data_IF_330414125662
#
_entry.id   IF_330414125662
#
_cell.length_a   1.000
_cell.length_b   1.000
_cell.length_c   1.000
_cell.angle_alpha   90.00
_cell.angle_beta   90.00
_cell.angle_gamma   90.00
#
_symmetry.space_group_name_H-M   'P 1'
#
loop_
_entity.id
_entity.type
_entity.pdbx_description
1 polymer ?
#
# COMPACT_ATOMS: atom_id res chain seq x y z
N UNK A 1 -11.64 7.47 -11.00
CA UNK A 1 -11.73 6.48 -10.41
C UNK A 1 -11.90 6.29 -9.29
N UNK A 2 -11.96 5.27 -7.91
CA UNK A 2 -12.11 4.95 -6.33
C UNK A 2 -11.50 4.30 -6.36
N UNK A 3 -10.64 4.09 -5.49
CA UNK A 3 -10.14 2.52 -4.53
C UNK A 3 -11.20 2.82 -3.33
N UNK A 4 -11.09 1.35 -2.82
CA UNK A 4 -11.94 1.22 -1.95
C UNK A 4 -10.62 -0.06 -0.90
N UNK A 5 -10.55 1.05 0.29
CA UNK A 5 -9.61 -0.05 1.06
C UNK A 5 -10.35 -0.73 2.45
N UNK A 6 -9.95 -1.65 2.50
CA UNK A 6 -10.21 -2.45 3.61
C UNK A 6 -8.98 -2.84 4.66
N UNK A 7 -9.15 -3.12 5.75
CA UNK A 7 -8.03 -3.02 6.61
C UNK A 7 -8.32 -4.41 6.81
N UNK A 8 -7.04 -4.94 7.08
CA UNK A 8 -6.87 -6.28 7.80
C UNK A 8 -5.21 -6.41 7.95
N UNK A 9 -5.43 -7.55 8.71
CA UNK A 9 -4.01 -7.82 9.23
C UNK A 9 -2.89 -9.16 8.45
N UNK A 10 -1.71 -8.59 8.43
CA UNK A 10 -1.06 -9.29 7.17
C UNK A 10 -0.15 -10.11 8.38
N UNK A 11 0.10 -11.39 7.89
CA UNK A 11 1.10 -12.15 9.03
C UNK A 11 2.57 -12.10 7.65
N UNK A 12 3.46 -10.85 8.21
CA UNK A 12 4.72 -10.23 7.47
C UNK A 12 5.50 -11.18 8.02
N UNK A 13 5.66 -12.05 9.20
CA UNK A 13 6.77 -12.71 9.99
C UNK A 13 7.18 -11.21 11.00
N UNK A 14 6.63 -9.96 11.33
CA UNK A 14 7.24 -9.13 11.67
C UNK A 14 6.23 -8.50 12.73
N UNK A 15 6.48 -7.57 13.32
CA UNK A 15 5.21 -6.63 14.03
C UNK A 15 4.71 -5.22 13.30
N UNK A 16 4.91 -5.71 12.11
CA UNK A 16 4.09 -5.11 10.95
C UNK A 16 3.11 -5.59 9.99
N UNK A 17 1.92 -5.65 11.12
CA UNK A 17 0.62 -6.40 10.66
C UNK A 17 -0.42 -6.00 10.59
N UNK A 18 -0.55 -4.38 10.96
CA UNK A 18 -1.40 -3.10 10.22
C UNK A 18 -1.16 -3.18 8.91
N UNK A 19 -2.37 -3.13 8.32
CA UNK A 19 -2.34 -3.25 7.01
C UNK A 19 -3.92 -3.14 6.05
N UNK A 20 -3.98 -2.45 5.27
CA UNK A 20 -4.80 -2.17 4.44
C UNK A 20 -4.76 -2.60 2.83
N UNK A 21 -5.73 -3.46 2.83
CA UNK A 21 -6.37 -4.09 1.21
C UNK A 21 -6.66 -2.56 0.53
N UNK A 22 -6.23 -2.91 -1.01
CA UNK A 22 -6.60 -2.10 -1.71
C UNK A 22 -7.22 -2.27 -3.17
N UNK A 23 -8.33 -1.97 -2.87
CA UNK A 23 -9.31 -2.44 -4.15
C UNK A 23 -9.55 -1.23 -6.13
N UNK A 24 -9.86 -1.46 -6.56
CA UNK A 24 -10.06 -0.67 -8.15
C UNK A 24 -10.64 -1.20 -8.72
N UNK A 25 -12.03 -1.00 -8.38
CA UNK A 25 -13.42 -1.58 -9.84
C UNK A 25 -13.50 -2.99 -8.97
N UNK A 26 -13.41 -3.70 -8.04
CA UNK A 26 -13.36 -4.84 -7.41
C UNK A 26 -12.30 -5.78 -7.75
N UNK A 27 -10.79 -4.60 -8.23
CA UNK A 27 -9.99 -5.82 -8.00
C UNK A 27 -8.95 -5.38 -7.13
N UNK A 28 -7.97 -6.31 -6.83
CA UNK A 28 -7.22 -5.99 -5.61
C UNK A 28 -6.18 -5.52 -6.44
N UNK A 29 -5.63 -4.15 -6.25
CA UNK A 29 -4.29 -3.65 -6.76
C UNK A 29 -3.09 -3.59 -5.80
N UNK A 30 -3.61 -3.56 -4.84
CA UNK A 30 -2.38 -3.51 -3.84
C UNK A 30 -2.57 -3.97 -2.20
N UNK A 31 -1.34 -4.28 -1.17
CA UNK A 31 -1.50 -4.53 -0.20
C UNK A 31 -0.39 -3.37 0.14
N UNK A 32 -0.97 -3.00 1.16
CA UNK A 32 -0.11 -1.73 2.43
C UNK A 32 0.09 -1.89 3.22
N UNK A 33 1.20 -2.05 3.94
CA UNK A 33 1.24 -2.09 5.49
C UNK A 33 2.43 -1.44 6.30
N UNK A 34 1.48 -1.00 8.02
CA UNK A 34 2.26 0.42 8.24
C UNK A 34 3.44 -0.35 8.66
N UNK A 35 4.31 0.51 8.93
CA UNK A 35 5.72 0.36 9.35
C UNK A 35 5.25 0.43 11.32
N UNK A 36 5.79 -0.27 12.03
CA UNK A 36 5.83 -0.38 13.04
C UNK A 36 6.94 0.72 13.89
N UNK A 37 6.78 0.82 15.75
CA UNK A 37 7.53 1.26 16.21
C UNK A 37 8.67 0.78 15.95
N UNK A 38 9.50 -0.57 15.94
CA UNK A 38 10.62 -0.67 15.40
C UNK A 38 11.43 -0.37 14.38
N UNK A 39 10.45 0.53 13.55
CA UNK A 39 11.43 1.06 12.33
C UNK A 39 11.66 2.85 12.67
N UNK A 40 11.45 3.16 13.88
CA UNK A 40 12.27 4.61 14.34
C UNK A 40 11.35 5.52 13.54
N UNK A 41 12.33 6.51 12.48
CA UNK A 41 11.89 7.58 12.02
C UNK A 41 10.92 7.05 10.98
N UNK A 42 10.58 5.65 10.54
CA UNK A 42 9.67 5.46 9.56
C UNK A 42 8.13 4.78 10.08
N UNK A 43 8.51 4.95 11.59
CA UNK A 43 7.26 4.54 12.10
C UNK A 43 5.85 4.86 11.75
N UNK A 44 5.10 4.09 11.58
CA UNK A 44 3.41 4.52 11.22
C UNK A 44 3.31 5.36 9.67
N UNK A 45 4.93 5.08 8.75
CA UNK A 45 4.70 5.01 7.73
C UNK A 45 4.14 3.38 6.68
N UNK A 46 3.62 4.36 5.70
CA UNK A 46 3.06 3.16 4.95
C UNK A 46 3.80 2.02 3.90
N UNK A 47 4.03 1.19 3.87
CA UNK A 47 5.01 0.24 3.14
C UNK A 47 4.24 -0.15 2.18
N UNK A 48 4.30 -0.56 0.76
CA UNK A 48 3.97 -1.27 -0.43
C UNK A 48 4.39 -2.91 0.02
N UNK A 49 3.35 -3.58 0.40
CA UNK A 49 4.04 -5.08 0.52
C UNK A 49 3.45 -6.12 -0.80
N UNK A 50 2.37 -5.52 -1.68
CA UNK A 50 2.53 -6.09 -2.98
C UNK A 50 1.44 -5.50 -3.33
N UNK A 51 1.78 -5.20 -5.00
CA UNK A 51 1.50 -4.58 -5.76
C UNK A 51 1.15 -5.68 -6.73
N UNK A 52 0.20 -5.39 -7.58
CA UNK A 52 -0.56 -6.43 -9.04
C UNK A 52 -0.61 -5.46 -10.28
N UNK A 53 -0.34 -5.95 -11.25
CA UNK A 53 0.17 -5.04 -12.32
C UNK A 53 0.48 -4.00 -12.40
N UNK A 54 -0.31 -3.11 -12.78
CA UNK A 54 0.45 -1.76 -13.42
C UNK A 54 1.01 -1.18 -11.68
N UNK A 55 0.30 -1.99 -10.77
CA UNK A 55 0.90 -1.08 -8.86
C UNK A 55 2.17 -1.67 -8.44
N UNK A 56 2.59 -3.08 -9.40
CA UNK A 56 3.85 -3.74 -9.23
C UNK A 56 4.68 -2.81 -9.07
N UNK A 57 5.82 -2.77 -8.18
CA UNK A 57 7.33 -1.91 -8.60
C UNK A 57 8.50 -2.42 -7.89
N UNK A 58 9.52 -2.35 -8.63
CA UNK A 58 10.65 -3.07 -8.12
C UNK A 58 10.84 -2.50 -6.62
N UNK A 59 10.64 -1.04 -6.21
CA UNK A 59 11.65 0.00 -5.89
C UNK A 59 10.32 1.05 -5.35
N UNK A 60 9.24 0.16 -4.89
CA UNK A 60 8.19 1.44 -4.29
C UNK A 60 9.14 2.42 -3.21
N UNK A 61 8.16 3.74 -3.31
CA UNK A 61 8.71 4.65 -2.26
C UNK A 61 7.40 4.49 -0.55
N UNK A 62 8.02 4.42 0.29
CA UNK A 62 7.63 4.50 0.94
C UNK A 62 6.28 5.45 1.51
N UNK A 63 5.42 5.84 1.86
CA UNK A 63 4.35 7.15 1.77
C UNK A 63 4.24 7.44 3.14
N UNK A 64 3.71 8.33 3.48
CA UNK A 64 3.44 9.27 5.12
C UNK A 64 2.11 8.98 5.63
N UNK A 65 1.18 8.82 4.78
CA UNK A 65 0.06 8.48 4.93
C UNK A 65 -0.61 7.63 4.06
N UNK A 66 -2.34 7.46 4.46
CA UNK A 66 -2.63 6.56 3.32
C UNK A 66 -3.60 7.41 2.14
N UNK A 67 -3.69 8.59 2.29
CA UNK A 67 -4.26 9.63 1.52
C UNK A 67 -2.29 9.81 -0.04
N UNK A 68 -1.01 9.96 0.71
CA UNK A 68 -0.30 9.54 -0.27
C UNK A 68 0.25 7.95 -1.05
N UNK A 69 -0.44 6.86 -0.21
CA UNK A 69 -0.23 5.98 -1.02
C UNK A 69 -1.17 5.48 -1.77
N UNK A 70 -2.20 6.27 -1.66
CA UNK A 70 -4.05 6.68 -2.40
C UNK A 70 -3.38 7.09 -3.80
N UNK A 71 -2.85 8.40 -3.79
CA UNK A 71 -2.56 9.44 -4.77
C UNK A 71 -1.51 8.53 -5.74
N UNK A 72 -0.37 7.78 -5.32
CA UNK A 72 0.63 7.18 -6.22
C UNK A 72 0.01 5.89 -6.70
N UNK A 73 -0.66 5.11 -6.01
CA UNK A 73 -1.53 4.36 -6.71
C UNK A 73 -2.68 4.42 -8.09
N UNK A 74 -3.37 5.58 -7.57
CA UNK A 74 -4.31 6.30 -8.50
C UNK A 74 -2.89 6.63 -10.18
N UNK A 75 -1.76 7.12 -9.99
CA UNK A 75 -1.50 7.36 -10.71
C UNK A 75 -0.70 6.49 -11.12
N UNK A 76 -0.41 5.19 -10.77
CA UNK A 76 -0.07 3.98 -11.13
C UNK A 76 -1.02 3.72 -12.44
N UNK A 77 -2.26 3.42 -12.03
CA UNK A 77 -3.28 3.27 -12.72
C UNK A 77 -3.61 4.05 -13.70
N UNK A 78 -3.40 4.98 -13.67
CA UNK A 78 -3.59 5.73 -14.83
C UNK A 78 -3.25 5.94 -15.55
N UNK A 79 -1.26 5.28 -15.62
CA UNK A 79 -0.39 5.14 -16.83
C UNK A 79 -1.17 4.30 -17.72
N UNK A 80 -2.01 4.40 -18.12
CA UNK A 80 -2.30 3.39 -19.71
C UNK A 80 -1.96 4.26 -21.05
N UNK A 81 -1.57 3.15 -21.46
CA UNK A 81 -0.98 3.56 -22.71
C UNK A 81 -2.30 4.00 -23.90
#
# INVERSE_FOLDING_TARGET
>A
MSLHLQPVHVDTGSHDTESQLVFANGFLVAVLVQLSDEHEDEAGMWFLEAGFGRVAHPHPPLFVDLDAAQAWIEQRLALVS
#
